data_IF_959892490002
#
_entry.id   IF_959892490002
#
_cell.length_a   1.000
_cell.length_b   1.000
_cell.length_c   1.000
_cell.angle_alpha   90.00
_cell.angle_beta   90.00
_cell.angle_gamma   90.00
#
_symmetry.space_group_name_H-M   'P 1'
#
loop_
_entity.id
_entity.type
_entity.pdbx_description
1 polymer ?
#
# COMPACT_ATOMS: atom_id res chain seq x y z
N UNK A 1 14.12 12.85 0.17
CA UNK A 1 15.22 12.12 -0.28
C UNK A 1 14.75 11.85 -1.82
N UNK A 2 15.79 12.70 -2.53
CA UNK A 2 15.86 13.12 -4.39
C UNK A 2 15.37 11.67 -4.97
N UNK A 3 16.46 10.27 -4.46
CA UNK A 3 16.60 9.18 -5.17
C UNK A 3 15.31 8.32 -4.56
N UNK A 4 14.31 8.28 -4.14
CA UNK A 4 13.47 7.84 -3.73
C UNK A 4 12.26 7.72 -4.26
N UNK A 5 11.60 6.53 -5.12
CA UNK A 5 10.54 6.78 -5.31
C UNK A 5 8.85 7.27 -4.95
N UNK A 6 9.03 6.45 -3.62
CA UNK A 6 8.10 6.99 -3.27
C UNK A 6 7.83 8.24 -2.45
N UNK A 7 8.95 8.97 -2.40
CA UNK A 7 8.74 10.03 -2.01
C UNK A 7 8.47 11.20 -2.98
N UNK A 8 8.82 10.61 -4.39
CA UNK A 8 8.22 11.72 -5.30
C UNK A 8 6.82 10.92 -5.76
N UNK A 9 6.33 10.07 -5.57
CA UNK A 9 4.95 9.59 -5.52
C UNK A 9 4.47 11.16 -4.34
N UNK A 10 4.70 10.63 -3.09
CA UNK A 10 4.13 11.89 -2.47
C UNK A 10 3.94 13.41 -2.88
N UNK A 11 4.98 13.77 -3.50
CA UNK A 11 5.40 14.98 -4.03
C UNK A 11 4.43 15.64 -5.28
N UNK A 12 3.82 14.33 -5.62
CA UNK A 12 3.28 14.35 -7.11
C UNK A 12 4.51 14.86 -8.12
N UNK A 13 5.61 14.45 -7.98
CA UNK A 13 6.54 14.44 -9.05
C UNK A 13 5.93 12.90 -10.26
N UNK A 14 5.81 11.95 -9.65
CA UNK A 14 5.40 10.65 -10.30
C UNK A 14 3.99 10.46 -10.04
N UNK A 15 3.29 10.02 -11.30
CA UNK A 15 1.63 9.68 -10.69
C UNK A 15 1.56 8.25 -10.22
N UNK A 16 0.53 8.18 -9.53
CA UNK A 16 -0.06 7.35 -8.99
C UNK A 16 -1.34 7.06 -8.56
N UNK A 17 -1.86 5.55 -8.63
CA UNK A 17 -2.99 5.52 -8.40
C UNK A 17 -3.59 5.58 -6.68
N UNK A 18 -3.99 6.67 -6.48
CA UNK A 18 -4.16 6.89 -4.62
C UNK A 18 -5.62 6.15 -4.35
N UNK A 19 -5.39 5.81 -3.45
CA UNK A 19 -6.90 5.17 -2.65
C UNK A 19 -7.14 5.98 -1.36
N UNK A 20 -6.16 6.18 -0.77
CA UNK A 20 -6.33 6.76 0.71
C UNK A 20 -4.79 7.47 0.75
N UNK A 21 -5.42 8.52 1.65
CA UNK A 21 -4.18 9.51 2.16
C UNK A 21 -4.57 10.42 3.24
N UNK A 22 -3.77 10.69 4.05
CA UNK A 22 -4.26 11.46 5.27
C UNK A 22 -2.09 12.45 5.37
N UNK A 23 -2.85 13.20 6.35
CA UNK A 23 -1.48 14.28 6.62
C UNK A 23 -0.20 13.22 6.88
N UNK A 24 -0.29 11.76 7.97
CA UNK A 24 0.72 11.23 7.86
C UNK A 24 1.23 9.91 6.53
N UNK A 25 0.22 9.68 6.28
CA UNK A 25 0.50 8.13 5.26
C UNK A 25 -0.04 8.50 4.16
N UNK A 26 0.43 7.22 2.57
CA UNK A 26 -0.36 7.72 1.66
C UNK A 26 -0.72 6.26 1.06
N UNK A 27 -1.13 5.66 0.42
CA UNK A 27 -1.93 4.64 -0.08
C UNK A 27 -2.12 4.28 -1.60
N UNK A 28 -1.87 3.61 -1.93
CA UNK A 28 -1.80 3.76 -3.66
C UNK A 28 -1.32 1.98 -4.30
N UNK A 29 -2.25 2.16 -5.35
CA UNK A 29 -2.22 0.35 -5.93
C UNK A 29 -0.56 0.55 -6.56
N UNK A 30 -0.03 -0.63 -6.42
CA UNK A 30 1.38 -1.02 -6.95
C UNK A 30 1.27 -1.14 -8.37
N UNK A 31 2.26 -0.82 -9.41
CA UNK A 31 2.21 -0.98 -10.99
C UNK A 31 2.45 -2.40 -11.18
N UNK A 32 2.56 -3.10 -10.44
CA UNK A 32 3.39 -4.47 -10.17
C UNK A 32 2.63 -5.62 -9.54
N UNK A 33 1.48 -5.74 -9.49
CA UNK A 33 0.33 -6.49 -8.36
C UNK A 33 0.63 -8.06 -8.76
N UNK A 34 0.62 -8.61 -7.44
CA UNK A 34 0.25 -10.26 -7.62
C UNK A 34 -1.22 -10.52 -7.75
N UNK A 35 -2.18 -9.72 -7.16
CA UNK A 35 -3.79 -9.75 -7.32
C UNK A 35 -4.40 -8.84 -7.57
N UNK A 36 -5.82 -8.87 -7.58
CA UNK A 36 -6.23 -7.85 -7.93
C UNK A 36 -6.42 -6.78 -6.80
N UNK A 37 -6.04 -5.52 -6.45
CA UNK A 37 -6.26 -4.82 -5.35
C UNK A 37 -5.27 -4.81 -4.34
N UNK A 38 -3.79 -5.38 -4.97
CA UNK A 38 -2.53 -5.05 -4.26
C UNK A 38 -2.22 -3.87 -4.15
N UNK A 39 -2.28 -3.34 -2.85
CA UNK A 39 -2.04 -1.88 -2.72
C UNK A 39 -0.71 -2.08 -1.56
N UNK A 40 -0.28 -0.37 -1.74
CA UNK A 40 1.19 -0.42 -0.83
C UNK A 40 0.19 0.77 0.25
N UNK A 41 0.92 0.76 0.99
CA UNK A 41 0.96 2.32 2.30
C UNK A 41 2.31 2.33 2.65
N UNK A 42 2.26 3.89 3.02
CA UNK A 42 3.48 3.96 3.03
C UNK A 42 3.44 5.69 3.83
N UNK A 43 4.32 5.46 4.94
CA UNK A 43 4.59 7.02 5.54
C UNK A 43 5.02 8.19 4.71
N UNK A 44 4.12 9.60 4.86
CA UNK A 44 4.78 10.81 4.04
C UNK A 44 5.90 11.18 4.37
N UNK A 45 6.34 10.72 5.52
CA UNK A 45 7.74 11.11 6.37
C UNK A 45 8.68 9.62 5.66
N UNK A 46 10.04 9.89 5.23
CA UNK A 46 11.16 9.15 4.58
C UNK A 46 11.49 8.16 6.05
N UNK A 47 11.08 6.64 5.86
CA UNK A 47 11.84 6.14 7.34
C UNK A 47 12.34 5.20 6.37
N UNK A 48 13.71 4.00 6.55
CA UNK A 48 14.17 2.86 5.60
C UNK A 48 13.16 2.24 5.46
N UNK A 49 13.39 1.31 6.90
CA UNK A 49 12.79 0.38 7.13
C UNK A 49 12.08 0.37 8.54
N UNK A 50 11.71 -0.80 9.47
CA UNK A 50 10.76 -0.62 10.54
C UNK A 50 11.57 -0.28 11.92
N UNK A 51 13.09 -0.55 11.83
CA UNK A 51 14.25 -0.24 12.57
C UNK A 51 14.41 1.48 12.66
N UNK A 52 14.04 2.51 11.83
CA UNK A 52 13.69 3.63 12.23
C UNK A 52 12.56 4.36 12.17
N UNK A 53 11.35 3.50 12.25
CA UNK A 53 9.60 3.96 12.44
C UNK A 53 9.64 4.19 13.42
N UNK A 54 8.89 5.46 13.55
CA UNK A 54 8.58 6.04 15.48
C UNK A 54 7.91 4.81 15.63
N UNK A 55 7.23 4.54 16.72
CA UNK A 55 6.34 4.09 17.11
C UNK A 55 4.77 4.13 17.07
N UNK A 56 4.92 5.32 16.96
CA UNK A 56 3.35 6.18 17.17
C UNK A 56 2.81 6.28 15.59
N UNK A 57 3.62 6.19 14.67
CA UNK A 57 3.54 6.13 13.13
C UNK A 57 3.10 4.75 12.64
N UNK A 58 3.75 3.84 13.25
CA UNK A 58 3.20 2.37 13.45
C UNK A 58 1.93 2.13 13.55
N UNK A 59 1.71 2.80 14.99
CA UNK A 59 0.12 2.28 15.41
C UNK A 59 -0.56 3.23 14.63
N UNK A 60 -0.41 3.98 14.14
CA UNK A 60 -0.90 5.41 13.23
C UNK A 60 -1.69 4.28 11.79
N UNK A 61 -0.36 3.65 11.28
CA UNK A 61 -0.39 2.69 10.06
C UNK A 61 -1.14 1.78 10.13
N UNK A 62 -1.38 0.82 11.25
CA UNK A 62 -2.36 -0.61 11.53
C UNK A 62 -3.61 0.17 12.10
N UNK A 63 -3.91 1.52 12.60
CA UNK A 63 -5.24 1.88 12.37
C UNK A 63 -5.69 2.26 10.94
N UNK A 64 -4.88 2.64 10.40
CA UNK A 64 -5.33 3.04 8.69
C UNK A 64 -5.51 1.34 8.26
N UNK A 65 -4.87 0.55 8.13
CA UNK A 65 -4.91 -0.16 7.79
C UNK A 65 -6.42 -1.55 8.24
N UNK A 66 -6.49 -1.31 9.59
CA UNK A 66 -7.83 -1.83 10.74
C UNK A 66 -8.97 -0.98 10.17
N UNK A 67 -8.76 0.29 10.26
CA UNK A 67 -10.32 0.76 10.05
C UNK A 67 -10.66 1.53 8.45
N UNK A 68 -9.92 1.32 7.90
CA UNK A 68 -10.21 1.92 6.63
C UNK A 68 -9.78 0.78 5.14
N UNK A 69 -8.66 0.74 5.01
CA UNK A 69 -7.78 0.04 3.97
C UNK A 69 -8.64 -1.85 3.96
N UNK A 70 -8.36 -2.00 5.53
CA UNK A 70 -8.92 -3.74 5.20
C UNK A 70 -10.79 -3.69 4.32
N UNK A 71 -11.63 -2.93 5.19
CA UNK A 71 -12.80 -3.23 4.94
C UNK A 71 -13.07 -2.62 3.32
N UNK A 72 -12.38 -1.70 2.77
CA UNK A 72 -12.28 -0.75 1.35
C UNK A 72 -12.28 -2.06 0.81
N UNK A 73 -10.49 -3.22 0.98
CA UNK A 73 -10.72 -4.58 0.03
C UNK A 73 -11.62 -5.02 -0.03
N UNK A 74 -12.47 -5.64 1.17
CA UNK A 74 -13.69 -6.42 1.68
C UNK A 74 -14.45 -6.23 1.13
N UNK A 75 -15.14 -5.38 1.19
CA UNK A 75 -16.80 -4.58 1.04
C UNK A 75 -16.52 -4.50 -1.07
N UNK A 76 -14.88 -3.71 -1.65
CA UNK A 76 -14.67 -3.44 -2.86
C UNK A 76 -14.41 -4.74 -3.59
N UNK A 77 -13.89 -5.79 -3.02
CA UNK A 77 -13.36 -6.39 -4.24
C UNK A 77 -13.67 -7.99 -4.07
N UNK A 78 -14.52 -7.88 -2.98
CA UNK A 78 -15.19 -9.23 -2.25
C UNK A 78 -14.06 -10.08 -2.32
N UNK A 79 -13.07 -10.27 -1.70
CA UNK A 79 -11.85 -10.97 -1.26
C UNK A 79 -12.02 -11.53 -0.07
N UNK A 80 -11.09 -13.13 -0.20
CA UNK A 80 -11.21 -14.03 0.79
C UNK A 80 -10.22 -13.83 1.95
N UNK A 81 -9.29 -13.09 2.06
CA UNK A 81 -8.46 -12.94 2.93
C UNK A 81 -7.25 -11.35 2.28
N UNK A 82 -6.70 -11.20 2.97
CA UNK A 82 -5.71 -10.01 3.01
C UNK A 82 -4.52 -10.50 3.33
N UNK A 83 -3.21 -10.47 2.70
CA UNK A 83 -2.13 -10.82 3.43
C UNK A 83 -1.21 -9.49 3.57
N UNK A 84 -0.54 -9.09 4.67
CA UNK A 84 0.26 -7.58 4.97
C UNK A 84 1.47 -8.28 5.36
N UNK A 85 2.64 -7.72 4.19
CA UNK A 85 4.28 -7.91 4.05
C UNK A 85 4.70 -6.61 4.35
N UNK A 86 5.85 -6.95 4.72
CA UNK A 86 6.61 -5.86 5.10
C UNK A 86 8.08 -6.25 4.82
N UNK A 87 9.26 -5.93 4.40
CA UNK A 87 10.53 -6.09 3.84
C UNK A 87 11.53 -5.30 4.10
N UNK A 88 12.49 -5.50 5.17
CA UNK A 88 13.27 -4.80 6.04
C UNK A 88 15.14 -5.32 5.41
N UNK A 89 15.55 -4.75 4.95
CA UNK A 89 17.00 -5.05 4.50
C UNK A 89 16.85 -5.94 3.09
N UNK A 90 17.68 -7.05 3.17
CA UNK A 90 17.83 -8.11 2.16
C UNK A 90 16.50 -8.15 2.13
N UNK A 91 15.94 -8.09 0.28
CA UNK A 91 14.49 -8.60 -0.32
C UNK A 91 14.12 -7.42 0.06
N UNK A 92 14.26 -5.78 0.63
CA UNK A 92 13.71 -4.53 0.48
C UNK A 92 13.84 -4.25 -0.72
N UNK A 93 13.41 -4.14 -1.61
CA UNK A 93 13.30 -3.44 -2.72
C UNK A 93 13.90 -1.82 -3.13
N UNK A 94 12.57 -0.95 -2.29
CA UNK A 94 12.52 0.15 -2.28
C UNK A 94 12.83 0.78 -1.00
N UNK A 95 13.94 1.80 -0.52
CA UNK A 95 14.17 1.99 1.01
C UNK A 95 13.43 2.99 1.66
N UNK A 96 12.24 2.55 1.08
CA UNK A 96 11.46 3.65 1.90
C UNK A 96 9.90 2.61 2.56
N UNK A 97 9.95 2.83 3.85
CA UNK A 97 9.08 1.67 4.71
C UNK A 97 7.57 1.70 3.73
N UNK A 98 7.14 0.28 3.80
CA UNK A 98 6.03 0.21 3.67
C UNK A 98 5.10 -1.05 3.57
N UNK A 99 4.31 -1.48 3.46
CA UNK A 99 3.02 -2.63 3.87
C UNK A 99 2.77 -2.76 2.65
N UNK A 100 2.83 -4.06 2.04
CA UNK A 100 1.83 -4.96 0.69
C UNK A 100 0.47 -5.18 1.55
N UNK A 101 -0.48 -4.68 0.94
CA UNK A 101 -2.03 -5.28 1.41
C UNK A 101 -2.64 -6.25 0.37
N UNK A 102 -2.04 -7.21 0.08
CA UNK A 102 -2.32 -7.91 -1.07
C UNK A 102 -3.78 -9.01 -0.54
N UNK A 103 -4.90 -8.61 -1.84
CA UNK A 103 -6.02 -9.77 -1.27
C UNK A 103 -5.68 -10.85 -1.84
N UNK A 104 -6.11 -11.85 -1.12
CA UNK A 104 -6.35 -13.04 -1.50
C UNK A 104 -7.49 -13.99 -1.55
N UNK A 105 -8.07 -14.33 -2.44
CA UNK A 105 -8.98 -15.19 -3.62
C UNK A 105 -8.99 -16.39 -3.69
N UNK A 106 -10.32 -17.03 -3.07
CA UNK A 106 -10.12 -18.78 -3.00
C UNK A 106 -10.59 -19.31 -4.41
N UNK A 107 -11.26 -18.36 -5.49
CA UNK A 107 -11.29 -19.10 -6.93
C UNK A 107 -10.36 -18.41 -7.56
N UNK A 108 -10.03 -18.89 -8.60
CA UNK A 108 -9.23 -17.88 -9.31
C UNK A 108 -9.39 -16.47 -9.98
N UNK A 109 -8.77 -15.90 -10.04
CA UNK A 109 -8.77 -14.34 -10.12
C UNK A 109 -8.14 -14.31 -11.58
N UNK A 110 -8.52 -13.39 -12.65
CA UNK A 110 -7.70 -13.12 -13.69
C UNK A 110 -7.26 -11.58 -13.13
N UNK A 111 -6.17 -11.41 -13.89
CA UNK A 111 -5.33 -10.00 -13.28
C UNK A 111 -5.81 -9.20 -14.09
N UNK A 112 -6.88 -7.87 -13.56
CA UNK A 112 -7.31 -6.87 -14.11
C UNK A 112 -6.16 -5.66 -14.12
N UNK A 113 -6.33 -4.90 -15.00
CA UNK A 113 -5.54 -3.43 -15.12
C UNK A 113 -5.68 -2.73 -14.16
N UNK A 114 -4.86 -2.34 -13.15
CA UNK A 114 -4.36 -1.39 -12.00
C UNK A 114 -5.46 -0.29 -12.44
N UNK A 115 -6.15 0.47 -13.17
CA UNK A 115 -6.92 1.39 -13.13
C UNK A 115 -8.07 0.83 -12.68
N UNK A 116 -8.29 -0.24 -13.59
CA UNK A 116 -10.06 -0.63 -13.10
C UNK A 116 -10.46 -1.06 -11.63
N UNK A 117 -9.04 -1.59 -11.65
CA UNK A 117 -9.58 -2.11 -9.92
C UNK A 117 -9.04 -0.99 -8.87
N UNK A 118 -8.29 0.20 -9.34
CA UNK A 118 -8.79 1.34 -8.08
C UNK A 118 -9.77 1.83 -8.32
N UNK A 119 -10.81 2.18 -9.91
CA UNK A 119 -12.10 2.66 -10.22
C UNK A 119 -13.01 1.78 -8.91
N UNK A 120 -12.69 0.52 -8.96
CA UNK A 120 -13.78 -0.41 -7.83
C UNK A 120 -13.66 0.39 -6.36
N UNK A 121 -12.53 0.91 -6.16
CA UNK A 121 -12.29 1.09 -4.37
C UNK A 121 -12.62 2.61 -4.44
N UNK A 122 -13.01 2.88 -5.24
CA UNK A 122 -13.26 4.66 -4.78
C UNK A 122 -14.55 4.32 -4.90
#
# INVERSE_FOLDING_TARGET
MKDCIFCKIINNDIPSYKVYEDDLVLSFMTIDPVSNGHILLIPKSHHENVLDMPDDLIVHMHNVIKNKLYNMLKERLNCDGITLSQNNEYGQEIKHYHIHLIPKYKDKQNLLKVEEVCNKLK
#
